data_IF_019452236774
#
_entry.id   IF_019452236774
#
_cell.length_a   1.000
_cell.length_b   1.000
_cell.length_c   1.000
_cell.angle_alpha   90.00
_cell.angle_beta   90.00
_cell.angle_gamma   90.00
#
_symmetry.space_group_name_H-M   'P 1'
#
loop_
_entity.id
_entity.type
_entity.pdbx_description
1 polymer ?
#
# COMPACT_ATOMS: atom_id res chain seq x y z
N UNK A 1 15.78 -8.79 -17.20
CA UNK A 1 14.67 -8.77 -15.76
C UNK A 1 14.59 -7.32 -15.24
N UNK A 2 13.69 -6.84 -15.27
CA UNK A 2 12.87 -5.82 -14.86
C UNK A 2 13.65 -5.92 -13.67
N UNK A 3 14.23 -4.66 -13.14
CA UNK A 3 14.64 -3.87 -11.85
C UNK A 3 13.98 -3.01 -11.43
N UNK A 4 13.24 -3.54 -10.22
CA UNK A 4 12.33 -2.85 -9.14
C UNK A 4 13.07 -1.95 -8.61
N UNK A 5 12.01 -0.62 -8.64
CA UNK A 5 12.33 1.10 -8.10
C UNK A 5 12.44 0.71 -6.30
N UNK A 6 13.25 1.31 -6.22
CA UNK A 6 13.23 1.27 -4.19
C UNK A 6 11.77 1.54 -3.73
N UNK A 7 10.79 2.32 -3.92
CA UNK A 7 9.62 2.66 -3.47
C UNK A 7 8.56 1.35 -4.01
N UNK A 8 9.30 0.43 -5.15
CA UNK A 8 8.12 -0.84 -5.64
C UNK A 8 8.61 -1.99 -4.93
N UNK A 9 10.19 -1.91 -4.17
CA UNK A 9 10.76 -3.03 -3.31
C UNK A 9 10.18 -2.72 -1.52
N UNK A 10 10.03 -1.60 -0.93
CA UNK A 10 9.40 -0.89 -0.20
C UNK A 10 8.29 -1.56 0.23
N UNK A 11 7.04 -1.34 -0.71
CA UNK A 11 5.90 -1.68 -0.88
C UNK A 11 5.52 -3.09 -0.74
N UNK A 12 6.75 -4.25 -1.56
CA UNK A 12 6.74 -5.38 -1.56
C UNK A 12 6.91 -5.68 -0.32
N UNK A 13 8.00 -5.29 0.31
CA UNK A 13 8.19 -5.80 1.59
C UNK A 13 7.03 -5.46 2.53
N UNK A 14 6.73 -4.30 2.48
CA UNK A 14 5.44 -4.16 3.37
C UNK A 14 4.00 -5.20 2.93
N UNK A 15 4.13 -5.34 1.71
CA UNK A 15 2.90 -6.42 1.48
C UNK A 15 3.13 -7.64 1.66
N UNK A 16 4.43 -8.18 1.66
CA UNK A 16 4.78 -9.15 1.90
C UNK A 16 4.31 -9.82 3.95
N UNK A 17 4.47 -8.74 4.67
CA UNK A 17 4.35 -8.78 6.13
C UNK A 17 2.98 -8.64 6.16
N UNK A 18 2.36 -7.91 5.97
CA UNK A 18 0.88 -7.99 5.69
C UNK A 18 0.28 -9.05 5.41
N UNK A 19 0.36 -9.98 4.59
CA UNK A 19 0.39 -10.83 4.12
C UNK A 19 0.16 -11.97 5.71
N UNK A 20 1.78 -11.86 5.75
CA UNK A 20 2.38 -13.20 7.01
C UNK A 20 1.20 -13.07 7.98
N UNK A 21 0.62 -11.41 8.68
CA UNK A 21 -0.29 -10.80 9.49
C UNK A 21 -1.33 -11.53 9.38
N UNK A 22 -1.59 -11.23 8.20
CA UNK A 22 -3.39 -12.28 7.77
C UNK A 22 -3.23 -13.20 8.25
N UNK A 23 -2.66 -13.76 7.70
CA UNK A 23 -2.61 -15.59 7.86
C UNK A 23 -2.52 -15.86 9.18
N UNK A 24 -1.88 -15.01 9.95
CA UNK A 24 -1.94 -14.74 11.68
C UNK A 24 -3.69 -14.57 11.99
N UNK A 25 -4.14 -13.50 11.44
CA UNK A 25 -5.45 -13.07 11.89
C UNK A 25 -6.24 -14.38 11.95
N UNK A 26 -6.57 -15.07 10.34
CA UNK A 26 -6.92 -16.17 10.17
C UNK A 26 -6.98 -16.88 10.83
N UNK A 27 -5.82 -18.12 11.15
CA UNK A 27 -5.20 -18.38 12.37
C UNK A 27 -5.62 -18.39 14.14
N UNK A 28 -5.59 -17.12 13.95
CA UNK A 28 -6.72 -16.60 15.91
C UNK A 28 -7.89 -16.48 15.74
N UNK A 29 -8.69 -16.16 14.81
CA UNK A 29 -9.85 -16.24 14.56
C UNK A 29 -10.41 -17.77 14.88
N UNK A 30 -9.60 -18.81 13.54
CA UNK A 30 -10.01 -20.14 13.51
C UNK A 30 -10.13 -20.91 15.19
N UNK A 31 -8.90 -20.20 16.15
CA UNK A 31 -8.23 -20.83 17.26
C UNK A 31 -9.69 -20.02 18.57
N UNK A 32 -10.46 -19.35 17.84
CA UNK A 32 -11.47 -18.60 19.10
C UNK A 32 -10.27 -17.76 20.20
N UNK A 33 -9.81 -17.09 19.87
CA UNK A 33 -8.49 -16.61 20.28
C UNK A 33 -9.28 -14.95 20.83
N UNK A 34 -8.74 -14.20 21.98
CA UNK A 34 -9.35 -13.04 22.51
C UNK A 34 -9.46 -11.94 21.57
N UNK A 35 -10.81 -11.52 21.64
CA UNK A 35 -11.18 -10.59 20.60
C UNK A 35 -10.11 -9.32 20.47
N UNK A 36 -9.61 -8.61 21.74
CA UNK A 36 -9.12 -7.65 21.37
C UNK A 36 -7.45 -8.01 20.87
N UNK A 37 -6.98 -9.17 20.99
CA UNK A 37 -5.67 -9.88 20.60
C UNK A 37 -6.02 -9.49 19.20
N UNK A 38 -7.10 -10.18 17.84
CA UNK A 38 -7.25 -10.26 16.79
C UNK A 38 -7.46 -9.06 16.56
N UNK A 39 -8.40 -7.77 17.12
CA UNK A 39 -8.11 -6.63 16.50
C UNK A 39 -6.96 -5.84 16.94
N UNK A 40 -6.31 -6.44 17.44
CA UNK A 40 -4.82 -5.42 17.12
C UNK A 40 -4.08 -5.88 16.26
N UNK A 41 -3.91 -7.57 15.89
CA UNK A 41 -3.26 -7.81 14.95
C UNK A 41 -4.06 -7.15 13.13
N UNK A 42 -5.29 -6.99 13.01
CA UNK A 42 -6.01 -6.35 11.93
C UNK A 42 -5.38 -4.85 11.57
N UNK A 43 -5.24 -4.18 12.60
CA UNK A 43 -4.99 -2.91 12.87
C UNK A 43 -3.47 -2.63 12.36
N UNK A 44 -2.62 -3.95 12.29
CA UNK A 44 -1.48 -4.13 12.29
C UNK A 44 -1.38 -4.20 10.80
N UNK A 45 -2.19 -5.58 10.15
CA UNK A 45 -2.11 -4.63 8.78
C UNK A 45 -2.94 -4.10 8.01
N UNK A 46 -3.66 -3.07 8.72
CA UNK A 46 -3.90 -2.47 8.09
C UNK A 46 -2.89 -1.15 8.22
N UNK A 47 -1.91 -0.97 9.14
CA UNK A 47 -0.79 -0.18 9.23
C UNK A 47 0.20 -0.30 8.38
N UNK A 48 0.45 -1.47 7.63
CA UNK A 48 1.29 -2.35 7.08
C UNK A 48 0.98 -1.99 5.36
N UNK A 49 -0.51 -1.93 5.14
CA UNK A 49 -1.24 -2.06 3.98
C UNK A 49 -1.41 0.00 3.63
N UNK A 50 -1.55 0.28 4.64
CA UNK A 50 -1.32 2.12 4.20
C UNK A 50 0.26 2.79 4.29
N UNK A 51 1.03 2.00 4.98
CA UNK A 51 2.53 2.06 4.36
C UNK A 51 2.73 1.50 3.19
N UNK A 52 2.34 0.64 2.27
CA UNK A 52 2.51 0.55 0.99
C UNK A 52 2.22 1.22 0.71
N UNK A 53 0.58 1.54 0.24
CA UNK A 53 -0.07 2.40 -0.19
C UNK A 53 0.73 3.64 -0.71
N UNK A 54 1.22 4.64 0.66
CA UNK A 54 2.10 5.92 0.37
C UNK A 54 3.60 5.18 -0.30
N UNK A 55 4.05 4.42 0.11
CA UNK A 55 5.33 4.26 -0.87
C UNK A 55 4.87 3.74 -2.65
N UNK A 56 3.95 2.94 -2.62
CA UNK A 56 3.42 3.22 -4.25
C UNK A 56 3.15 4.83 -4.58
N UNK A 57 2.41 5.62 -4.07
CA UNK A 57 2.24 6.55 -4.24
C UNK A 57 3.97 7.98 -4.38
N UNK A 58 4.50 7.99 -3.64
CA UNK A 58 5.39 8.38 -3.55
C UNK A 58 6.22 8.06 -4.71
N UNK A 59 6.46 6.65 -4.95
CA UNK A 59 7.34 5.74 -6.60
C UNK A 59 6.14 6.67 -7.38
N UNK A 60 5.28 6.45 -7.72
CA UNK A 60 4.20 7.02 -8.91
C UNK A 60 4.28 8.23 -9.13
N UNK A 61 4.16 9.30 -7.87
CA UNK A 61 4.97 10.92 -7.94
C UNK A 61 5.98 11.10 -9.08
N UNK A 62 7.19 10.43 -8.06
CA UNK A 62 8.32 10.48 -8.44
C UNK A 62 8.80 10.46 -10.31
N UNK A 63 8.46 9.08 -10.60
CA UNK A 63 8.25 8.53 -12.01
C UNK A 63 7.59 9.07 -12.87
N UNK A 64 6.37 8.13 -12.72
CA UNK A 64 5.14 8.23 -13.88
C UNK A 64 4.74 9.63 -14.22
N UNK A 65 4.69 10.46 -13.19
CA UNK A 65 3.80 11.86 -12.85
C UNK A 65 4.57 12.90 -13.08
N UNK A 66 6.11 13.08 -13.09
CA UNK A 66 7.27 14.27 -13.60
C UNK A 66 6.88 13.89 -15.23
N UNK A 67 7.25 12.98 -15.43
CA UNK A 67 7.27 12.62 -16.86
C UNK A 67 5.45 13.41 -17.65
N UNK A 68 4.80 12.25 -17.39
CA UNK A 68 3.82 12.95 -17.61
C UNK A 68 2.86 14.36 -17.66
N UNK A 69 3.30 14.82 -16.45
CA UNK A 69 3.55 16.48 -16.35
C UNK A 69 3.91 17.65 -17.21
N UNK A 70 5.53 16.92 -18.11
CA UNK A 70 5.72 17.47 -19.25
C UNK A 70 5.20 17.44 -20.40
N UNK A 71 4.52 15.92 -20.86
CA UNK A 71 3.49 15.99 -22.03
C UNK A 71 2.44 16.37 -21.90
N UNK A 72 1.77 16.23 -20.71
CA UNK A 72 -0.08 16.59 -20.92
C UNK A 72 -0.31 16.79 -18.87
N UNK A 73 0.12 18.04 -18.45
CA UNK A 73 -0.37 18.43 -17.26
C UNK A 73 -1.69 18.46 -16.65
N UNK A 74 -2.49 18.51 -17.62
CA UNK A 74 -4.04 18.44 -17.72
C UNK A 74 -4.57 16.82 -16.65
N UNK A 75 -3.90 16.06 -17.64
CA UNK A 75 -4.02 14.52 -17.44
C UNK A 75 -3.50 13.93 -16.10
N UNK A 76 -2.14 14.28 -15.82
CA UNK A 76 -1.13 14.37 -15.03
C UNK A 76 -2.06 14.52 -13.34
N UNK A 77 -2.74 15.93 -13.62
CA UNK A 77 -3.28 16.41 -12.75
C UNK A 77 -4.75 15.29 -12.27
N UNK A 78 -5.46 15.32 -13.17
CA UNK A 78 -7.16 14.05 -13.44
C UNK A 78 -6.61 13.47 -12.79
N UNK A 79 -5.65 12.59 -12.96
CA UNK A 79 -5.26 11.17 -12.10
C UNK A 79 -4.65 11.21 -10.77
N UNK A 80 -4.08 12.05 -10.03
CA UNK A 80 -4.19 12.65 -8.90
C UNK A 80 -5.00 12.08 -8.06
N UNK A 81 -6.03 13.70 -8.29
CA UNK A 81 -7.35 14.07 -8.18
C UNK A 81 -7.85 12.38 -8.04
N UNK A 82 -7.99 11.63 -8.90
CA UNK A 82 -8.69 10.21 -8.76
C UNK A 82 -8.40 9.47 -8.02
N UNK A 83 -6.68 8.98 -7.58
CA UNK A 83 -6.29 8.65 -6.82
C UNK A 83 -6.32 9.34 -5.45
N UNK A 84 -6.51 10.35 -5.14
CA UNK A 84 -7.23 10.90 -3.80
C UNK A 84 -8.52 10.40 -3.57
N UNK A 85 -9.08 10.84 -3.98
CA UNK A 85 -10.84 10.27 -4.40
C UNK A 85 -10.88 8.88 -3.88
N UNK A 86 -9.96 7.77 -4.30
CA UNK A 86 -9.76 6.67 -3.97
C UNK A 86 -9.50 6.27 -2.61
N UNK A 87 -8.91 7.22 -1.79
CA UNK A 87 -8.25 7.27 -1.07
C UNK A 87 -9.36 7.99 0.42
N UNK A 88 -9.99 8.45 0.01
CA UNK A 88 -10.85 8.83 1.53
C UNK A 88 -12.34 7.90 1.28
#
# INVERSE_FOLDING_TARGET
MKTLTTSKVKTLKCVKQGQGTLNKVIEMIEADRYCPEVIQQVDSVIGLLKTAKRELLVGHLDTCVIHQMKENKAKAIDELVKIYNLSN
#
